data_IF_591961877223
#
_entry.id   IF_591961877223
#
_cell.length_a   1.000
_cell.length_b   1.000
_cell.length_c   1.000
_cell.angle_alpha   90.00
_cell.angle_beta   90.00
_cell.angle_gamma   90.00
#
_symmetry.space_group_name_H-M   'P 1'
#
loop_
_entity.id
_entity.type
_entity.pdbx_description
1 polymer ?
#
# COMPACT_ATOMS: atom_id res chain seq x y z
N UNK A 1 6.12 17.02 -11.93
CA UNK A 1 7.09 17.37 -11.22
C UNK A 1 8.54 18.32 -11.72
N UNK A 2 8.60 17.77 -13.19
CA UNK A 2 9.34 19.35 -13.42
C UNK A 2 9.46 20.54 -13.64
N UNK A 3 8.21 20.84 -13.85
CA UNK A 3 7.01 21.89 -13.70
C UNK A 3 7.93 22.85 -11.98
N UNK A 4 7.70 22.02 -10.75
CA UNK A 4 7.73 22.22 -9.69
C UNK A 4 8.84 22.43 -9.23
N UNK A 5 9.65 21.46 -9.93
CA UNK A 5 11.21 21.70 -8.92
C UNK A 5 11.96 22.87 -10.35
N UNK A 6 11.32 23.16 -11.74
CA UNK A 6 11.91 24.41 -12.00
C UNK A 6 10.98 25.97 -11.26
N UNK A 7 10.01 26.15 -10.82
CA UNK A 7 9.52 26.66 -10.02
C UNK A 7 9.91 27.31 -8.78
N UNK A 8 10.42 26.11 -7.88
CA UNK A 8 10.54 25.99 -6.75
C UNK A 8 12.72 26.63 -7.31
N UNK A 9 13.21 25.99 -8.41
CA UNK A 9 14.34 26.79 -8.19
C UNK A 9 14.42 28.29 -8.73
N UNK A 10 13.45 28.56 -9.26
CA UNK A 10 13.34 29.79 -9.77
C UNK A 10 12.48 30.74 -8.15
N UNK A 11 12.65 30.11 -7.29
CA UNK A 11 12.14 30.94 -6.04
C UNK A 11 11.04 31.76 -6.12
N UNK A 12 9.47 30.75 -6.74
CA UNK A 12 8.60 31.30 -7.11
C UNK A 12 7.74 30.59 -6.31
N UNK A 13 8.49 29.86 -5.09
CA UNK A 13 7.32 29.43 -4.40
C UNK A 13 7.74 29.27 -3.23
N UNK A 14 8.82 29.89 -2.32
CA UNK A 14 9.58 30.18 -1.84
C UNK A 14 8.48 30.45 -0.22
N UNK A 15 7.68 31.50 -0.40
CA UNK A 15 6.71 31.00 1.26
C UNK A 15 6.21 29.80 1.13
N UNK A 16 5.79 29.12 0.30
CA UNK A 16 5.17 27.99 0.65
C UNK A 16 6.22 26.70 1.80
N UNK A 17 7.55 26.87 0.84
CA UNK A 17 8.62 26.08 1.52
C UNK A 17 9.24 26.92 2.53
N UNK A 18 8.23 28.12 3.54
CA UNK A 18 9.69 28.50 4.63
C UNK A 18 9.77 27.40 5.84
N UNK A 19 8.70 26.65 5.99
CA UNK A 19 8.39 25.82 7.23
C UNK A 19 7.95 24.14 6.77
N UNK A 20 8.68 23.73 5.45
CA UNK A 20 9.00 22.23 4.87
C UNK A 20 9.87 22.12 3.99
N UNK A 21 10.09 20.79 3.96
CA UNK A 21 11.19 20.41 3.38
C UNK A 21 11.07 19.75 2.26
N UNK A 22 10.70 19.56 1.00
CA UNK A 22 10.33 18.92 -0.58
C UNK A 22 11.65 18.33 -0.76
N UNK A 23 10.86 17.01 -0.81
CA UNK A 23 12.42 15.92 -1.41
C UNK A 23 11.39 15.44 -2.92
N UNK A 24 12.04 15.50 -4.06
CA UNK A 24 11.25 15.05 -4.89
C UNK A 24 12.36 14.00 -5.85
N UNK A 25 11.47 12.92 -5.89
CA UNK A 25 12.22 12.09 -7.34
C UNK A 25 11.77 12.10 -8.43
N UNK A 26 12.20 12.67 -9.40
CA UNK A 26 11.45 13.01 -10.64
C UNK A 26 11.06 11.73 -11.48
N UNK A 27 11.79 11.06 -11.49
CA UNK A 27 11.41 9.87 -12.21
C UNK A 27 11.99 8.67 -11.55
N UNK A 28 10.94 8.24 -11.39
CA UNK A 28 11.04 6.60 -10.36
C UNK A 28 11.84 5.29 -10.61
N UNK A 29 10.71 5.61 -11.85
CA UNK A 29 11.26 4.15 -12.56
C UNK A 29 11.56 4.65 -13.97
N UNK A 30 13.15 4.86 -13.85
CA UNK A 30 14.31 5.25 -14.74
C UNK A 30 14.22 4.41 -16.05
N UNK A 31 14.38 3.08 -15.68
CA UNK A 31 13.55 1.69 -16.72
C UNK A 31 13.62 2.11 -17.33
N UNK A 32 11.58 2.20 -16.88
CA UNK A 32 10.81 2.29 -17.16
C UNK A 32 10.25 3.22 -18.25
N UNK A 33 11.19 4.79 -17.84
CA UNK A 33 10.66 5.58 -18.77
C UNK A 33 11.60 6.05 -19.80
N UNK A 34 12.66 4.99 -19.91
CA UNK A 34 13.49 4.90 -21.11
C UNK A 34 13.08 4.13 -22.22
N UNK A 35 12.26 2.86 -21.50
CA UNK A 35 11.36 1.89 -22.84
C UNK A 35 9.83 2.44 -23.12
N UNK A 36 9.77 2.22 -24.28
CA UNK A 36 8.93 2.78 -24.91
C UNK A 36 7.85 1.94 -25.42
N UNK A 37 6.45 1.77 -24.90
CA UNK A 37 5.11 1.33 -25.17
C UNK A 37 4.16 1.64 -25.64
N UNK A 38 3.10 0.88 -25.92
CA UNK A 38 1.85 1.39 -26.58
C UNK A 38 0.80 2.59 -25.29
N UNK A 39 1.03 3.53 -25.99
CA UNK A 39 0.04 4.17 -24.20
C UNK A 39 -1.23 3.76 -23.54
N UNK A 40 -1.71 3.60 -22.11
CA UNK A 40 -3.25 2.60 -21.98
C UNK A 40 -4.28 4.23 -22.32
N UNK A 41 -3.74 5.29 -22.82
CA UNK A 41 -5.01 6.45 -22.77
C UNK A 41 -5.43 6.45 -24.27
N UNK A 42 -6.88 7.01 -24.51
CA UNK A 42 -7.07 7.56 -25.92
C UNK A 42 -6.95 9.08 -26.23
N UNK A 43 -6.30 9.56 -25.30
CA UNK A 43 -5.78 11.24 -25.66
C UNK A 43 -4.27 11.62 -24.93
N UNK A 44 -3.34 10.72 -25.26
CA UNK A 44 -1.96 10.79 -24.73
C UNK A 44 -1.12 10.48 -26.05
N UNK A 45 -0.15 10.63 -25.94
CA UNK A 45 1.37 10.39 -26.83
C UNK A 45 0.95 8.98 -26.96
N UNK A 46 1.23 8.62 -28.59
CA UNK A 46 0.88 7.10 -28.88
C UNK A 46 1.96 6.09 -28.01
N UNK A 47 3.32 6.71 -27.75
CA UNK A 47 3.86 5.75 -27.16
C UNK A 47 4.04 6.54 -25.37
N UNK A 48 4.50 6.01 -24.79
CA UNK A 48 4.62 6.11 -23.24
C UNK A 48 6.06 5.17 -22.70
N UNK A 49 5.98 5.70 -21.50
CA UNK A 49 7.23 4.54 -20.71
C UNK A 49 6.60 3.28 -20.54
N UNK A 50 7.10 2.28 -20.19
CA UNK A 50 6.66 0.88 -19.76
C UNK A 50 6.33 0.97 -18.14
N UNK A 51 5.67 -0.17 -17.80
CA UNK A 51 5.61 -0.05 -16.11
C UNK A 51 6.84 -0.99 -15.53
N UNK A 52 6.89 -1.78 -16.02
CA UNK A 52 8.47 -2.72 -15.29
C UNK A 52 9.51 -2.10 -15.44
N UNK A 53 10.05 -1.90 -14.67
CA UNK A 53 11.86 -1.89 -14.31
C UNK A 53 12.76 -2.58 -15.15
N UNK A 54 13.98 -2.21 -15.42
CA UNK A 54 14.82 -3.27 -16.05
C UNK A 54 14.93 -4.83 -15.36
N UNK A 55 14.23 -5.32 -14.53
CA UNK A 55 14.18 -6.72 -13.52
C UNK A 55 12.76 -7.23 -13.61
N UNK A 56 11.87 -6.27 -14.94
CA UNK A 56 10.75 -6.86 -15.04
C UNK A 56 9.53 -6.96 -13.53
N UNK A 57 9.83 -6.04 -12.54
CA UNK A 57 9.70 -5.74 -11.39
C UNK A 57 8.44 -4.56 -11.17
N UNK A 58 6.91 -4.96 -11.18
CA UNK A 58 6.43 -3.66 -10.85
C UNK A 58 6.68 -2.87 -9.48
N UNK A 59 7.56 -1.76 -8.88
CA UNK A 59 7.66 -0.94 -8.07
C UNK A 59 6.86 -0.75 -7.11
N UNK A 60 5.31 -0.89 -7.77
CA UNK A 60 3.99 -0.61 -6.93
C UNK A 60 3.67 -1.86 -6.27
N UNK A 61 4.61 -2.94 -6.73
CA UNK A 61 4.17 -4.51 -5.86
C UNK A 61 5.44 -4.37 -5.16
N UNK A 62 6.55 -3.80 -4.95
CA UNK A 62 7.87 -4.42 -4.26
C UNK A 62 8.05 -3.93 -2.81
N UNK A 63 6.73 -2.88 -2.51
CA UNK A 63 7.46 -2.52 -1.02
C UNK A 63 7.65 -3.29 -0.30
N UNK A 64 6.90 -4.48 0.36
CA UNK A 64 7.17 -5.60 1.02
C UNK A 64 8.62 -6.60 0.71
N UNK A 65 8.81 -6.94 -0.06
CA UNK A 65 9.32 -8.25 -0.44
C UNK A 65 10.82 -7.17 -0.72
N UNK A 66 10.95 -5.91 -1.34
CA UNK A 66 12.54 -5.18 -1.69
C UNK A 66 13.34 -5.39 -2.52
N UNK A 67 12.72 -6.46 -3.70
CA UNK A 67 13.60 -6.69 -4.81
C UNK A 67 14.32 -6.17 -5.69
N UNK A 68 13.56 -5.00 -5.95
CA UNK A 68 14.52 -3.85 -6.55
C UNK A 68 14.83 -2.60 -6.06
N UNK A 69 16.17 -2.11 -7.03
CA UNK A 69 17.12 -1.54 -6.16
C UNK A 69 16.44 -0.04 -6.00
N UNK A 70 15.52 -0.04 -6.60
CA UNK A 70 14.22 1.30 -6.57
C UNK A 70 13.61 1.51 -4.86
N UNK A 71 13.51 -0.06 -4.91
CA UNK A 71 12.22 0.19 -3.58
C UNK A 71 13.32 0.48 -2.46
N UNK A 72 14.61 -0.46 -2.48
CA UNK A 72 15.83 -0.46 -1.54
C UNK A 72 15.66 1.06 -1.44
N UNK A 73 16.25 2.16 -2.43
CA UNK A 73 16.68 3.33 -2.40
C UNK A 73 15.68 4.04 -1.97
N UNK A 74 14.02 3.88 -1.97
CA UNK A 74 13.10 4.76 -1.41
C UNK A 74 13.22 4.87 0.24
N UNK A 75 13.19 3.13 0.37
CA UNK A 75 12.83 2.76 1.82
C UNK A 75 13.83 3.40 2.52
N UNK A 76 14.88 3.30 2.20
CA UNK A 76 16.54 3.97 2.81
C UNK A 76 16.07 5.58 2.70
N UNK A 77 15.52 6.29 1.99
CA UNK A 77 15.32 7.33 1.79
C UNK A 77 14.12 8.19 2.95
N UNK A 78 13.02 7.02 3.20
CA UNK A 78 12.08 6.82 4.05
C UNK A 78 12.84 6.56 5.43
N UNK A 79 13.33 6.33 5.65
CA UNK A 79 13.70 5.94 7.20
C UNK A 79 15.27 6.86 7.36
N UNK A 80 15.50 7.66 6.56
CA UNK A 80 16.17 8.68 6.82
C UNK A 80 15.84 10.24 7.07
N UNK A 81 14.74 9.98 6.29
CA UNK A 81 14.12 11.46 6.48
C UNK A 81 12.81 11.56 7.15
N UNK A 82 12.45 10.22 7.09
CA UNK A 82 10.87 9.79 8.03
C UNK A 82 9.32 11.18 7.40
N UNK A 83 9.71 11.27 6.30
CA UNK A 83 8.74 12.60 6.07
C UNK A 83 7.44 12.49 6.42
N UNK A 84 6.66 13.35 6.93
CA UNK A 84 5.24 13.58 7.17
C UNK A 84 4.12 13.09 6.41
N UNK A 85 3.93 13.44 5.02
CA UNK A 85 3.69 13.33 3.72
C UNK A 85 4.56 12.71 2.72
N UNK A 86 3.94 11.29 1.86
CA UNK A 86 4.38 11.32 1.01
C UNK A 86 3.56 11.07 -0.30
N UNK A 87 3.69 11.53 -1.50
CA UNK A 87 2.35 11.57 -2.53
C UNK A 87 3.33 11.18 -3.85
N UNK A 88 2.38 9.74 -4.44
CA UNK A 88 3.07 9.02 -5.27
C UNK A 88 2.00 9.66 -6.40
N UNK A 89 2.74 9.62 -7.73
CA UNK A 89 2.47 10.17 -8.49
C UNK A 89 2.15 9.13 -9.46
N UNK A 90 1.01 8.82 -10.09
CA UNK A 90 0.48 7.81 -11.04
C UNK A 90 -0.57 8.18 -12.16
N UNK A 91 -0.64 7.36 -12.59
CA UNK A 91 -1.43 7.35 -14.02
C UNK A 91 -2.48 6.30 -14.25
N UNK A 92 -3.86 6.46 -13.92
CA UNK A 92 -4.47 5.51 -14.18
C UNK A 92 -5.63 5.28 -15.55
N UNK A 93 -6.02 4.33 -15.75
CA UNK A 93 -6.63 4.07 -17.26
C UNK A 93 -8.11 3.13 -17.09
N UNK A 94 -8.71 3.63 -15.96
CA UNK A 94 -9.79 3.16 -15.49
C UNK A 94 -11.10 3.24 -16.28
N UNK A 95 -12.02 3.64 -15.21
CA UNK A 95 -13.66 3.72 -15.42
C UNK A 95 -13.91 5.07 -16.09
N UNK A 96 -14.52 5.45 -17.20
CA UNK A 96 -14.53 6.86 -17.71
C UNK A 96 -15.36 7.56 -16.86
N UNK A 97 -14.72 9.15 -16.86
CA UNK A 97 -14.65 10.18 -15.61
C UNK A 97 -13.96 10.98 -16.88
N UNK A 98 -14.55 12.81 -16.22
CA UNK A 98 -13.97 13.83 -16.47
C UNK A 98 -12.97 14.65 -15.65
N UNK A 99 -13.00 14.17 -14.58
CA UNK A 99 -11.49 14.27 -13.77
C UNK A 99 -10.80 14.45 -13.83
N UNK A 100 -9.49 15.46 -14.28
CA UNK A 100 -8.76 14.79 -14.82
C UNK A 100 -7.28 14.35 -13.54
N UNK A 101 -7.72 14.46 -12.65
CA UNK A 101 -6.80 13.37 -11.33
C UNK A 101 -7.75 13.05 -10.25
N UNK A 102 -7.70 11.72 -10.08
CA UNK A 102 -7.99 11.11 -8.99
C UNK A 102 -6.99 10.75 -7.63
N UNK A 103 -7.41 10.61 -6.31
CA UNK A 103 -6.52 10.59 -5.15
C UNK A 103 -7.25 9.46 -4.49
N UNK A 104 -6.41 9.19 -3.50
CA UNK A 104 -6.60 7.88 -2.46
C UNK A 104 -6.10 8.47 -1.27
N UNK A 105 -5.77 7.63 -0.17
CA UNK A 105 -4.96 7.18 0.97
C UNK A 105 -4.54 6.05 1.61
N UNK A 106 -4.37 5.79 2.73
CA UNK A 106 -4.14 4.60 3.05
C UNK A 106 -5.94 3.72 3.59
N UNK A 107 -5.87 2.88 3.01
CA UNK A 107 -7.57 2.17 2.72
C UNK A 107 -7.27 1.01 3.63
N UNK A 108 -5.75 0.06 3.96
CA UNK A 108 -5.31 -0.79 4.57
C UNK A 108 -6.00 -1.26 6.17
N UNK A 109 -6.71 -1.51 6.18
CA UNK A 109 -7.55 -1.80 7.62
C UNK A 109 -6.48 -1.68 8.80
N UNK A 110 -5.82 -2.28 9.08
CA UNK A 110 -4.23 -2.12 9.95
C UNK A 110 -3.46 -1.05 9.84
N UNK A 111 -3.72 0.26 9.07
CA UNK A 111 -3.36 1.54 9.22
C UNK A 111 -3.83 2.44 10.66
N UNK A 112 -3.66 3.60 10.62
CA UNK A 112 -4.24 4.19 11.67
C UNK A 112 -5.33 5.36 11.06
N UNK A 113 -6.89 5.01 11.95
CA UNK A 113 -7.95 5.29 11.27
C UNK A 113 -7.65 6.50 11.62
N UNK A 114 -6.80 8.00 12.30
CA UNK A 114 -7.02 9.03 12.92
C UNK A 114 -6.41 9.56 11.51
N UNK A 115 -5.39 9.35 10.88
CA UNK A 115 -4.70 9.89 9.80
C UNK A 115 -5.47 9.94 8.53
N UNK A 116 -5.98 8.36 7.95
CA UNK A 116 -7.29 8.27 7.32
C UNK A 116 -8.35 9.20 7.18
N UNK A 117 -9.31 9.48 8.41
CA UNK A 117 -9.85 10.07 8.72
C UNK A 117 -9.75 11.64 8.27
N UNK A 118 -8.50 11.80 8.90
CA UNK A 118 -8.00 13.50 8.24
C UNK A 118 -7.96 13.39 7.10
N UNK A 119 -7.44 12.48 5.93
CA UNK A 119 -6.69 12.81 4.73
C UNK A 119 -8.62 13.14 4.29
N UNK A 120 -9.75 12.39 4.70
CA UNK A 120 -10.97 12.48 3.99
C UNK A 120 -11.92 13.63 4.26
N UNK A 121 -11.50 13.96 5.52
CA UNK A 121 -12.42 14.58 6.22
C UNK A 121 -12.32 16.34 6.17
N UNK A 122 -10.68 16.63 6.22
CA UNK A 122 -10.37 17.74 6.01
C UNK A 122 -9.11 17.82 4.55
N UNK A 123 -7.81 17.01 4.50
CA UNK A 123 -7.12 17.63 3.48
C UNK A 123 -7.75 17.61 2.03
N UNK A 124 -8.33 16.57 1.65
CA UNK A 124 -9.16 16.31 0.38
C UNK A 124 -9.91 17.33 -0.46
N UNK A 125 -11.04 17.65 0.97
CA UNK A 125 -11.90 18.67 0.42
C UNK A 125 -11.30 20.05 0.35
N UNK A 126 -10.31 20.52 1.02
CA UNK A 126 -9.46 21.68 0.63
C UNK A 126 -8.75 21.57 -0.09
N UNK A 127 -7.97 20.34 -0.48
CA UNK A 127 -7.07 20.69 -1.83
C UNK A 127 -8.07 20.41 -2.73
N UNK A 128 -9.26 19.63 -3.42
CA UNK A 128 -10.12 19.95 -4.05
C UNK A 128 -10.21 21.06 -4.50
N UNK A 129 -10.78 21.50 -3.70
CA UNK A 129 -11.35 22.89 -3.91
C UNK A 129 -10.70 23.89 -4.59
N UNK A 130 -9.05 23.87 -3.46
CA UNK A 130 -8.24 24.93 -3.78
C UNK A 130 -7.49 24.51 -5.29
N UNK A 131 -7.34 23.28 -5.56
CA UNK A 131 -7.08 22.82 -7.36
C UNK A 131 -8.38 23.56 -8.03
N UNK A 132 -9.67 23.28 -7.74
CA UNK A 132 -10.65 23.50 -8.80
C UNK A 132 -10.72 25.40 -8.66
N UNK A 133 -10.43 26.26 -7.50
CA UNK A 133 -10.87 27.09 -7.67
C UNK A 133 -8.89 28.48 -8.05
N UNK A 134 -8.33 27.82 -7.80
CA UNK A 134 -7.09 28.31 -8.44
C UNK A 134 -6.57 27.48 -10.10
N UNK A 135 -6.41 26.44 -10.05
CA UNK A 135 -6.49 26.03 -11.53
C UNK A 135 -7.66 25.38 -12.55
N UNK A 136 -8.54 25.43 -11.93
CA UNK A 136 -9.81 25.25 -12.79
C UNK A 136 -9.68 23.77 -12.95
N UNK A 137 -9.16 22.82 -12.52
CA UNK A 137 -9.16 21.45 -12.76
C UNK A 137 -10.05 20.99 -11.32
N UNK A 138 -10.92 19.74 -11.58
CA UNK A 138 -11.61 18.99 -11.17
C UNK A 138 -11.21 17.66 -10.42
N UNK A 139 -11.52 17.35 -9.52
CA UNK A 139 -10.96 15.82 -8.58
C UNK A 139 -11.66 15.17 -8.06
N UNK A 140 -11.39 13.34 -7.97
CA UNK A 140 -12.37 13.16 -7.47
C UNK A 140 -11.28 11.93 -6.46
N UNK A 141 -12.50 10.87 -5.88
CA UNK A 141 -11.57 9.91 -5.20
C UNK A 141 -11.26 8.83 -6.19
N UNK A 142 -10.45 8.06 -5.98
CA UNK A 142 -10.03 7.25 -6.95
C UNK A 142 -10.55 5.63 -7.24
N UNK A 143 -10.56 5.30 -7.67
CA UNK A 143 -11.57 3.80 -7.82
C UNK A 143 -12.04 3.31 -9.23
N UNK A 144 -12.91 2.89 -9.59
CA UNK A 144 -13.84 2.19 -10.60
C UNK A 144 -15.07 1.69 -10.86
N UNK A 145 -16.16 1.79 -11.60
CA UNK A 145 -17.61 1.71 -11.35
C UNK A 145 -17.61 0.38 -11.12
N UNK A 146 -18.33 -0.10 -10.28
CA UNK A 146 -18.47 -1.31 -9.60
C UNK A 146 -18.97 -2.57 -10.92
N UNK A 147 -19.82 -2.05 -11.53
CA UNK A 147 -20.21 -2.73 -12.73
C UNK A 147 -20.17 -1.48 -13.71
N UNK A 148 -19.39 -1.46 -15.10
CA UNK A 148 -19.32 -0.58 -16.09
C UNK A 148 -20.23 -0.60 -17.07
N UNK A 149 -21.66 -1.65 -17.08
CA UNK A 149 -22.69 -1.80 -17.55
C UNK A 149 -23.99 -1.06 -16.73
N UNK A 150 -23.44 -0.91 -15.38
CA UNK A 150 -24.43 -0.19 -14.01
C UNK A 150 -23.59 0.73 -13.49
N UNK A 151 -23.93 1.88 -13.55
CA UNK A 151 -22.80 2.85 -12.75
C UNK A 151 -23.38 2.69 -11.62
N UNK A 152 -24.78 2.89 -11.57
CA UNK A 152 -25.15 3.42 -10.22
C UNK A 152 -25.65 2.23 -9.33
N UNK A 153 -24.39 1.24 -9.24
CA UNK A 153 -24.15 -0.05 -8.42
C UNK A 153 -23.20 0.90 -7.28
N UNK A 154 -22.08 1.69 -7.96
CA UNK A 154 -21.49 2.69 -7.10
C UNK A 154 -19.85 2.87 -7.83
N UNK A 155 -19.47 3.38 -6.85
CA UNK A 155 -18.16 3.41 -7.29
C UNK A 155 -16.78 2.90 -6.19
N UNK A 156 -15.79 2.27 -6.27
CA UNK A 156 -15.23 1.09 -5.97
C UNK A 156 -13.29 1.50 -5.81
N UNK A 157 -12.65 1.81 -4.82
CA UNK A 157 -11.68 1.55 -4.52
C UNK A 157 -10.83 0.15 -4.14
N UNK A 158 -10.01 -0.09 -5.09
CA UNK A 158 -9.08 -1.54 -4.72
C UNK A 158 -8.00 -1.82 -4.15
N UNK A 159 -7.64 -0.52 -3.39
CA UNK A 159 -5.82 -0.77 -2.82
C UNK A 159 -6.07 -0.81 -1.41
N UNK A 160 -5.97 -2.21 -1.21
CA UNK A 160 -6.43 -1.98 0.16
C UNK A 160 -5.03 -2.94 0.48
N UNK A 161 -4.14 -3.46 -0.54
CA UNK A 161 -3.03 -4.60 0.09
C UNK A 161 -1.94 -3.41 0.40
N UNK A 162 -1.35 -4.29 1.39
CA UNK A 162 0.35 -3.45 1.87
C UNK A 162 1.41 -3.57 1.07
N UNK A 163 1.19 -4.62 0.38
CA UNK A 163 2.03 -3.97 -1.38
C UNK A 163 1.93 -2.89 -2.06
N UNK A 164 0.94 -2.16 -2.01
CA UNK A 164 1.25 -0.68 -2.72
C UNK A 164 1.61 0.64 -1.72
N UNK A 165 2.16 1.02 -2.40
CA UNK A 165 3.35 2.24 -1.80
C UNK A 165 2.21 3.06 -0.78
N UNK A 166 1.10 3.40 -1.26
CA UNK A 166 -0.10 4.34 -0.16
C UNK A 166 0.16 3.80 0.88
N UNK A 167 -0.62 2.20 0.80
CA UNK A 167 -0.86 1.70 2.43
C UNK A 167 1.18 1.06 3.07
N UNK A 168 1.75 0.91 2.36
CA UNK A 168 3.02 0.92 2.93
C UNK A 168 3.09 1.96 3.56
N UNK A 169 3.37 3.15 2.90
CA UNK A 169 3.42 4.44 3.62
C UNK A 169 2.74 4.73 5.04
N UNK A 170 1.36 4.36 4.71
CA UNK A 170 0.49 4.73 5.50
C UNK A 170 0.69 3.96 6.87
N UNK A 171 1.18 2.65 6.50
CA UNK A 171 1.21 1.77 7.88
C UNK A 171 2.47 2.24 8.50
N UNK A 172 3.10 2.79 8.27
CA UNK A 172 4.40 3.82 8.91
C UNK A 172 3.87 4.73 9.77
N UNK A 173 2.48 5.28 9.73
CA UNK A 173 1.98 6.19 10.96
C UNK A 173 2.47 7.25 9.43
N UNK A 174 2.60 7.33 7.97
CA UNK A 174 2.79 8.85 7.89
C UNK A 174 1.33 9.08 6.72
N UNK A 175 1.29 10.11 6.58
CA UNK A 175 0.22 10.69 5.59
C UNK A 175 0.76 9.98 4.66
N UNK A 176 -0.36 10.04 3.56
CA UNK A 176 0.48 9.25 2.03
C UNK A 176 -0.95 9.59 1.04
N UNK A 177 -0.74 9.79 -0.06
CA UNK A 177 -1.26 10.33 -0.98
C UNK A 177 -1.19 9.19 -2.31
N UNK A 178 -1.79 8.11 -2.82
CA UNK A 178 -2.39 7.93 -4.08
C UNK A 178 -2.82 9.29 -4.98
N UNK A 179 -2.20 10.12 -5.96
CA UNK A 179 -2.33 10.70 -7.17
C UNK A 179 -2.16 10.06 -8.49
N UNK A 180 -3.81 9.75 -9.10
CA UNK A 180 -3.65 9.01 -10.18
C UNK A 180 -4.41 10.00 -11.66
N UNK A 181 -3.34 10.81 -12.57
CA UNK A 181 -3.91 11.09 -13.53
C UNK A 181 -4.77 10.30 -14.26
N UNK A 182 -5.65 10.99 -14.95
CA UNK A 182 -6.46 9.99 -16.07
C UNK A 182 -5.95 10.26 -17.41
N UNK A 183 -5.80 8.98 -17.46
CA UNK A 183 -4.98 8.66 -18.95
C UNK A 183 -5.73 8.59 -20.48
N UNK A 184 -7.16 8.98 -20.46
CA UNK A 184 -8.38 9.51 -21.41
C UNK A 184 -8.02 11.20 -21.26
N UNK A 185 -7.64 11.27 -20.24
CA UNK A 185 -7.67 13.17 -20.55
C UNK A 185 -6.46 13.32 -21.47
N UNK A 186 -6.56 14.69 -22.10
CA UNK A 186 -5.22 14.65 -22.90
C UNK A 186 -3.85 15.80 -22.47
N UNK A 187 -3.08 15.21 -22.69
CA UNK A 187 -1.70 15.27 -22.27
C UNK A 187 -1.76 16.61 -21.17
N UNK A 188 -1.66 17.85 -21.80
CA UNK A 188 -1.93 19.08 -21.32
C UNK A 188 -2.20 19.29 -19.79
N UNK A 189 -3.58 18.95 -19.80
CA UNK A 189 -4.36 19.12 -18.87
C UNK A 189 -4.12 17.81 -17.73
N UNK A 190 -3.56 16.79 -18.01
CA UNK A 190 -3.01 15.58 -17.53
C UNK A 190 -2.02 16.39 -16.53
N UNK A 191 -0.84 17.09 -17.19
CA UNK A 191 0.33 17.73 -16.85
C UNK A 191 0.23 18.97 -15.57
N UNK A 192 -1.21 19.52 -15.98
CA UNK A 192 -1.76 20.57 -15.37
C UNK A 192 -1.99 20.77 -14.61
N UNK A 193 -3.40 19.32 -14.48
CA UNK A 193 -3.84 18.96 -13.36
C UNK A 193 -3.37 18.68 -12.27
N UNK A 194 -2.05 17.67 -12.42
CA UNK A 194 -1.28 16.82 -11.31
C UNK A 194 -0.34 17.96 -10.89
N UNK A 195 0.02 18.96 -11.67
CA UNK A 195 0.76 20.34 -11.36
C UNK A 195 0.21 20.93 -10.42
N UNK A 196 -1.28 21.64 -10.42
CA UNK A 196 -2.13 22.27 -10.32
C UNK A 196 -2.17 21.26 -8.61
N UNK A 197 -2.49 19.94 -8.40
CA UNK A 197 -2.87 19.08 -7.20
C UNK A 197 -1.65 19.48 -6.38
N UNK A 198 -0.60 19.19 -7.14
CA UNK A 198 0.52 19.07 -5.98
C UNK A 198 1.01 20.49 -5.44
N UNK A 199 0.30 21.71 -5.78
CA UNK A 199 0.96 22.84 -5.24
C UNK A 199 0.22 22.73 -4.65
N UNK A 200 -1.46 22.53 -4.99
CA UNK A 200 -2.90 22.69 -3.66
C UNK A 200 -2.27 21.61 -2.03
N UNK A 201 -1.29 20.49 -2.91
CA UNK A 201 -1.07 19.95 -1.69
C UNK A 201 -0.01 21.04 -0.28
N UNK A 202 0.68 21.68 -1.46
CA UNK A 202 2.01 22.00 -0.65
C UNK A 202 1.30 23.77 0.11
N UNK A 203 0.20 23.97 -0.72
CA UNK A 203 -0.19 25.25 -0.45
C UNK A 203 -1.16 24.52 1.05
N UNK A 204 -1.82 23.30 1.25
CA UNK A 204 -2.71 22.85 2.65
C UNK A 204 -1.29 22.68 3.75
N UNK A 205 -0.32 21.80 3.03
CA UNK A 205 0.36 21.74 3.75
C UNK A 205 1.52 22.73 4.69
N UNK A 206 1.80 23.41 3.80
CA UNK A 206 2.33 25.00 4.26
C UNK A 206 1.16 25.77 5.54
N UNK A 207 -0.10 25.56 5.41
CA UNK A 207 -0.79 26.36 6.69
C UNK A 207 -0.83 25.00 8.01
N UNK A 208 -0.97 23.95 7.61
CA UNK A 208 -1.15 22.72 8.71
C UNK A 208 -0.10 21.79 8.71
N UNK A 209 0.95 21.88 8.48
CA UNK A 209 2.33 21.00 8.78
C UNK A 209 2.39 20.78 10.27
N UNK A 210 2.40 21.55 11.10
CA UNK A 210 2.48 22.01 12.35
C UNK A 210 1.00 20.61 13.31
N UNK A 211 0.08 20.73 13.07
CA UNK A 211 -1.40 19.53 13.20
C UNK A 211 -0.56 17.91 12.38
N UNK A 212 -0.20 18.43 11.27
CA UNK A 212 0.45 16.77 10.60
C UNK A 212 1.44 16.09 11.33
N UNK A 213 2.12 16.74 11.89
CA UNK A 213 3.22 16.47 12.49
C UNK A 213 3.02 16.08 13.63
N UNK A 214 1.96 16.40 15.01
CA UNK A 214 1.94 16.39 15.99
C UNK A 214 0.50 15.08 15.77
N UNK A 215 -0.36 15.23 14.91
CA UNK A 215 -0.64 13.22 14.36
C UNK A 215 -0.03 12.52 14.34
N UNK A 216 1.04 12.50 13.47
CA UNK A 216 2.67 11.41 12.82
C UNK A 216 3.15 11.13 14.37
N UNK A 217 3.39 12.08 15.44
CA UNK A 217 3.89 11.60 16.30
C UNK A 217 2.95 11.05 17.64
N UNK A 218 1.55 11.03 17.61
CA UNK A 218 0.76 10.88 18.14
C UNK A 218 0.61 9.18 17.78
N UNK A 219 0.28 8.93 16.29
CA UNK A 219 0.16 7.61 15.65
C UNK A 219 1.18 7.20 16.46
N UNK A 220 2.57 7.43 15.87
CA UNK A 220 3.88 6.49 16.53
C UNK A 220 3.95 5.93 18.00
N UNK A 221 3.86 6.85 18.81
CA UNK A 221 3.56 6.52 20.43
C UNK A 221 2.00 5.63 20.23
N UNK A 222 1.06 5.82 20.16
CA UNK A 222 -0.26 5.39 20.36
C UNK A 222 0.62 3.52 19.60
N UNK A 223 1.02 3.78 18.27
CA UNK A 223 1.21 2.54 18.11
C UNK A 223 2.14 1.97 19.04
N UNK A 224 3.21 2.46 18.71
CA UNK A 224 4.39 2.05 20.14
C UNK A 224 3.97 1.37 21.73
N UNK A 225 2.94 2.22 21.89
CA UNK A 225 2.28 1.79 23.92
C UNK A 225 1.49 0.87 23.34
N UNK A 226 0.42 0.92 22.33
CA UNK A 226 -0.72 0.11 22.32
C UNK A 226 -1.24 -0.85 21.68
N UNK A 227 -0.19 -0.58 20.20
CA UNK A 227 -0.71 -1.32 18.89
C UNK A 227 -0.78 -3.05 19.53
N UNK A 228 -0.39 -3.18 19.96
CA UNK A 228 -0.04 -5.23 20.82
C UNK A 228 -1.56 -5.21 21.51
N UNK A 229 -2.04 -4.47 21.44
CA UNK A 229 -3.19 -4.99 22.28
C UNK A 229 -4.96 -4.85 21.00
N UNK A 230 -4.75 -4.14 19.99
CA UNK A 230 -5.68 -4.43 19.03
C UNK A 230 -5.30 -5.54 18.07
N UNK A 231 -6.15 -5.96 17.64
CA UNK A 231 -6.49 -7.37 16.40
C UNK A 231 -6.10 -6.72 15.29
N UNK A 232 -4.85 -7.48 14.87
CA UNK A 232 -4.69 -7.77 13.74
C UNK A 232 -5.58 -8.18 12.56
N UNK A 233 -6.12 -7.37 11.40
CA UNK A 233 -6.97 -7.65 10.60
C UNK A 233 -6.53 -8.75 9.62
N UNK A 234 -7.13 -9.77 9.34
CA UNK A 234 -6.78 -11.06 8.02
C UNK A 234 -7.66 -10.65 6.73
N UNK A 235 -8.91 -10.71 7.16
CA UNK A 235 -10.17 -10.75 6.08
C UNK A 235 -11.03 -9.18 6.46
N UNK A 236 -11.59 -8.60 5.21
CA UNK A 236 -12.33 -7.44 5.36
C UNK A 236 -13.36 -7.78 4.15
N UNK A 237 -14.58 -7.03 4.73
CA UNK A 237 -15.27 -6.59 3.76
C UNK A 237 -14.93 -5.02 3.35
N UNK A 238 -15.61 -4.65 2.22
CA UNK A 238 -15.34 -3.30 1.47
C UNK A 238 -16.57 -2.60 1.59
N UNK A 239 -16.94 -1.71 2.52
CA UNK A 239 -17.85 -0.61 2.68
C UNK A 239 -18.26 0.24 2.40
N UNK A 240 -19.48 1.01 2.13
CA UNK A 240 -19.73 2.25 1.91
C UNK A 240 -19.16 3.45 2.80
N UNK A 241 -17.96 3.83 2.30
CA UNK A 241 -17.03 5.03 3.11
C UNK A 241 -18.49 6.73 3.23
N UNK A 242 -18.70 7.05 1.35
CA UNK A 242 -19.99 8.34 1.40
C UNK A 242 -20.22 8.17 0.49
N UNK A 243 -21.34 9.11 -0.40
CA UNK A 243 -21.63 9.09 -1.63
C UNK A 243 -20.44 10.20 -2.67
N UNK A 244 -20.57 9.56 -3.55
CA UNK A 244 -19.35 10.55 -4.48
C UNK A 244 -20.59 10.35 -5.84
N UNK A 245 -20.32 11.75 -6.31
CA UNK A 245 -20.39 12.28 -7.97
C UNK A 245 -19.11 12.29 -8.69
N UNK A 246 -19.40 11.41 -9.59
CA UNK A 246 -18.83 11.17 -10.93
C UNK A 246 -18.97 11.83 -12.23
N UNK A 247 -18.46 12.32 -12.53
CA UNK A 247 -18.88 13.43 -13.64
C UNK A 247 -18.22 12.76 -15.29
N UNK A 248 -19.28 12.50 -15.85
CA UNK A 248 -18.85 11.33 -16.47
C UNK A 248 -19.81 10.74 -18.01
N UNK A 249 -20.46 9.89 -18.40
CA UNK A 249 -20.80 9.73 -19.85
C UNK A 249 -22.04 8.92 -19.69
N UNK A 250 -22.98 9.43 -20.56
CA UNK A 250 -23.79 7.67 -21.01
C UNK A 250 -22.92 6.43 -21.59
N UNK A 251 -23.22 5.45 -21.61
CA UNK A 251 -22.83 4.08 -21.69
C UNK A 251 -23.68 3.61 -22.70
N UNK A 252 -23.05 3.11 -23.70
CA UNK A 252 -23.89 2.13 -24.53
C UNK A 252 -23.95 0.66 -24.17
N UNK A 253 -24.76 -0.20 -23.82
CA UNK A 253 -24.28 -1.68 -23.88
C UNK A 253 -24.13 -2.49 -24.71
N UNK A 254 -23.03 -3.47 -25.25
CA UNK A 254 -22.97 -4.40 -26.31
C UNK A 254 -22.40 -5.85 -25.50
N UNK A 255 -23.38 -6.70 -26.42
CA UNK A 255 -23.09 -8.10 -25.75
C UNK A 255 -21.74 -8.67 -26.52
N UNK A 256 -20.76 -9.08 -25.70
CA UNK A 256 -19.68 -9.57 -26.57
C UNK A 256 -19.98 -10.67 -27.44
N UNK A 257 -19.17 -10.81 -28.70
CA UNK A 257 -19.62 -11.83 -29.47
C UNK A 257 -18.43 -12.73 -29.28
N UNK A 258 -18.65 -14.16 -29.32
CA UNK A 258 -18.19 -15.18 -28.99
C UNK A 258 -16.59 -15.32 -29.13
N UNK A 259 -17.11 -15.11 -30.63
CA UNK A 259 -15.56 -14.95 -31.20
C UNK A 259 -14.48 -13.64 -30.73
N UNK A 260 -14.89 -12.80 -30.10
CA UNK A 260 -14.66 -11.13 -29.79
C UNK A 260 -14.15 -11.78 -27.80
N UNK A 261 -14.29 -12.91 -27.39
CA UNK A 261 -14.17 -13.15 -25.99
C UNK A 261 -12.95 -13.12 -25.35
N UNK A 262 -11.82 -13.74 -26.97
CA UNK A 262 -10.50 -13.32 -26.25
C UNK A 262 -9.53 -12.13 -26.35
N UNK A 263 -10.43 -11.30 -26.77
CA UNK A 263 -10.22 -9.83 -26.92
C UNK A 263 -9.99 -9.20 -25.62
N UNK A 264 -11.10 -9.28 -24.09
CA UNK A 264 -11.51 -8.85 -23.61
C UNK A 264 -10.78 -9.10 -22.36
N UNK A 265 -10.16 -8.63 -21.33
CA UNK A 265 -9.35 -9.24 -20.00
C UNK A 265 -10.68 -10.31 -19.25
N UNK A 266 -10.31 -11.50 -18.55
CA UNK A 266 -11.03 -12.77 -18.09
C UNK A 266 -12.53 -12.01 -17.33
N UNK A 267 -12.08 -11.00 -16.52
CA UNK A 267 -13.23 -10.17 -15.54
C UNK A 267 -14.45 -9.96 -16.70
N UNK A 268 -14.24 -9.42 -17.55
CA UNK A 268 -15.35 -8.64 -18.50
C UNK A 268 -15.72 -10.04 -19.44
N UNK A 269 -16.92 -10.76 -18.90
CA UNK A 269 -17.81 -11.97 -19.58
C UNK A 269 -18.69 -11.54 -20.29
N UNK A 270 -19.47 -10.79 -20.07
CA UNK A 270 -20.93 -11.07 -21.35
C UNK A 270 -21.17 -9.47 -21.96
N UNK A 271 -20.61 -8.28 -21.37
CA UNK A 271 -20.85 -7.53 -21.96
C UNK A 271 -19.84 -6.10 -21.87
N UNK A 272 -19.95 -5.16 -22.59
CA UNK A 272 -19.06 -4.19 -22.31
C UNK A 272 -19.90 -2.89 -22.37
N UNK A 273 -19.31 -2.05 -21.82
CA UNK A 273 -19.67 -0.55 -21.65
C UNK A 273 -18.87 0.63 -22.71
N UNK A 274 -19.66 0.61 -23.98
CA UNK A 274 -18.82 1.87 -24.56
C UNK A 274 -19.12 3.19 -24.14
N UNK A 275 -17.98 4.28 -24.01
CA UNK A 275 -18.75 5.36 -23.63
C UNK A 275 -19.40 6.05 -25.06
N UNK A 276 -20.34 7.06 -24.58
CA UNK A 276 -20.86 7.71 -25.93
C UNK A 276 -20.48 9.58 -25.48
N UNK A 277 -20.97 10.52 -26.16
CA UNK A 277 -20.80 11.73 -26.37
C UNK A 277 -21.61 12.15 -25.31
N UNK A 278 -22.30 11.84 -25.02
CA UNK A 278 -23.77 12.25 -23.71
C UNK A 278 -22.65 12.72 -22.64
N UNK A 279 -22.89 13.34 -21.75
CA UNK A 279 -22.59 13.75 -20.36
C UNK A 279 -23.47 13.31 -19.43
N UNK A 280 -23.23 12.71 -18.91
CA UNK A 280 -23.85 12.12 -17.34
C UNK A 280 -23.19 12.04 -16.33
N UNK A 281 -23.31 13.11 -15.21
CA UNK A 281 -23.17 12.83 -13.71
C UNK A 281 -23.62 11.82 -13.11
N UNK A 282 -22.92 10.49 -12.45
CA UNK A 282 -23.48 9.49 -11.68
C UNK A 282 -23.37 9.91 -9.73
N UNK A 283 -24.25 10.18 -8.73
CA UNK A 283 -23.93 10.19 -7.45
C UNK A 283 -24.24 8.81 -7.35
N UNK A 284 -23.49 8.18 -5.97
CA UNK A 284 -23.44 7.11 -6.22
C UNK A 284 -22.43 6.55 -4.99
N UNK A 285 -22.59 5.58 -4.18
CA UNK A 285 -22.35 4.89 -3.00
C UNK A 285 -20.22 4.51 -3.35
N UNK A 286 -19.40 5.59 -2.94
CA UNK A 286 -18.07 5.27 -2.50
C UNK A 286 -17.71 4.14 -1.86
N UNK A 287 -17.16 2.99 -2.04
CA UNK A 287 -16.84 1.79 -1.05
C UNK A 287 -15.37 1.96 -1.23
N UNK A 288 -14.52 1.78 0.05
CA UNK A 288 -13.35 2.01 0.17
C UNK A 288 -13.45 2.28 1.77
N UNK A 289 -13.97 1.59 2.18
CA UNK A 289 -14.01 1.23 3.68
C UNK A 289 -13.75 0.07 4.15
N UNK A 290 -12.73 -0.71 4.53
CA UNK A 290 -12.42 -1.86 5.38
C UNK A 290 -13.02 -2.01 6.52
N UNK A 291 -13.74 -3.31 6.69
CA UNK A 291 -14.39 -3.63 7.69
C UNK A 291 -13.89 -5.36 8.18
N UNK A 292 -13.58 -5.07 9.29
CA UNK A 292 -12.98 -6.40 9.32
C UNK A 292 -13.57 -8.01 9.55
N UNK A 293 -13.71 -8.95 8.62
CA UNK A 293 -14.75 -9.90 8.94
C UNK A 293 -13.83 -10.80 9.43
N UNK A 294 -12.88 -11.43 9.43
CA UNK A 294 -11.68 -11.97 10.58
C UNK A 294 -10.40 -11.24 11.13
N UNK A 295 -9.78 -11.59 11.85
CA UNK A 295 -8.36 -10.62 13.12
C UNK A 295 -8.19 -12.05 13.95
N UNK A 296 -6.85 -11.32 14.05
CA UNK A 296 -5.91 -12.57 15.30
C UNK A 296 -5.31 -11.29 16.12
N UNK A 297 -5.53 -12.01 17.51
CA UNK A 297 -4.59 -11.11 18.42
C UNK A 297 -3.13 -11.21 18.19
N UNK A 298 -2.58 -9.38 18.91
CA UNK A 298 -1.55 -9.57 18.17
C UNK A 298 -0.43 -10.01 19.52
N UNK A 299 0.90 -10.44 19.63
CA UNK A 299 1.75 -11.09 20.29
C UNK A 299 2.41 -9.26 20.98
N UNK A 300 3.46 -9.87 22.15
CA UNK A 300 4.13 -8.30 22.43
C UNK A 300 5.46 -8.49 21.43
N UNK A 301 5.46 -9.45 21.15
CA UNK A 301 6.74 -10.01 20.30
C UNK A 301 6.71 -11.04 19.47
N UNK A 302 7.29 -10.90 18.63
CA UNK A 302 7.65 -12.13 17.50
C UNK A 302 8.96 -12.59 17.45
N UNK A 303 9.55 -13.66 17.89
CA UNK A 303 10.65 -14.55 17.93
C UNK A 303 10.90 -15.37 16.60
N UNK A 304 11.93 -15.36 16.34
CA UNK A 304 12.65 -16.03 14.81
C UNK A 304 13.85 -16.69 15.07
N UNK A 305 14.36 -18.06 15.14
CA UNK A 305 15.22 -19.01 15.51
C UNK A 305 16.32 -18.31 14.59
N UNK A 306 17.61 -18.85 14.81
CA UNK A 306 18.41 -18.60 13.94
C UNK A 306 18.13 -19.25 12.65
N UNK A 307 19.59 -18.70 11.36
CA UNK A 307 19.37 -19.49 10.07
C UNK A 307 18.46 -18.68 9.15
N UNK A 308 17.52 -17.67 9.65
CA UNK A 308 16.40 -17.12 8.79
C UNK A 308 17.05 -15.67 8.30
N UNK A 309 18.32 -15.31 8.11
CA UNK A 309 19.13 -13.97 7.69
C UNK A 309 18.43 -13.51 7.10
N UNK A 310 17.58 -13.91 5.42
CA UNK A 310 16.80 -13.30 4.49
C UNK A 310 15.95 -12.49 5.30
N UNK A 311 14.95 -13.22 6.10
CA UNK A 311 13.61 -12.21 6.75
C UNK A 311 14.18 -11.45 7.78
N UNK A 312 15.26 -11.53 8.61
CA UNK A 312 15.74 -10.21 9.40
C UNK A 312 16.52 -9.19 8.42
N UNK A 313 17.36 -9.33 7.00
CA UNK A 313 17.81 -8.31 6.82
C UNK A 313 16.46 -7.60 5.85
N UNK A 314 15.27 -8.23 6.00
CA UNK A 314 14.10 -7.36 5.30
C UNK A 314 13.66 -6.52 6.26
N UNK A 315 13.66 -7.56 7.51
CA UNK A 315 12.98 -6.48 8.92
C UNK A 315 13.76 -5.03 9.13
N UNK A 316 15.50 -5.33 8.85
CA UNK A 316 16.06 -4.14 9.06
C UNK A 316 15.97 -3.47 8.13
N UNK A 317 15.46 -3.49 6.95
CA UNK A 317 15.94 -2.51 5.62
C UNK A 317 14.37 -1.51 6.03
N UNK A 318 13.15 -2.51 6.02
CA UNK A 318 11.63 -1.36 6.87
C UNK A 318 12.53 -0.65 7.92
N UNK A 319 13.92 -0.66 8.56
CA UNK A 319 13.61 -0.22 9.63
C UNK A 319 13.36 -0.58 10.85
N UNK A 320 12.80 -1.75 10.81
CA UNK A 320 12.09 -2.72 12.12
C UNK A 320 13.13 -2.65 13.08
N UNK A 321 13.55 -2.59 14.45
CA UNK A 321 14.36 -3.05 15.18
C UNK A 321 14.08 -4.36 15.70
N UNK A 322 14.83 -5.00 15.65
CA UNK A 322 15.00 -6.33 15.80
C UNK A 322 16.28 -6.43 16.98
N UNK A 323 16.40 -7.45 17.61
CA UNK A 323 16.82 -7.60 19.24
C UNK A 323 17.25 -9.50 19.10
N UNK A 324 18.85 -9.12 18.84
CA UNK A 324 19.02 -10.41 19.09
C UNK A 324 19.33 -11.23 20.92
N UNK A 325 19.04 -12.66 20.96
CA UNK A 325 19.27 -13.44 21.90
C UNK A 325 20.73 -13.56 22.11
N UNK A 326 21.23 -13.67 23.47
CA UNK A 326 22.21 -13.82 23.52
C UNK A 326 22.65 -14.68 24.72
N UNK A 327 22.28 -15.46 25.08
CA UNK A 327 22.39 -17.34 25.94
C UNK A 327 20.28 -17.86 25.90
N UNK A 328 20.47 -19.10 25.60
CA UNK A 328 19.38 -19.89 25.43
C UNK A 328 18.71 -19.73 26.64
N UNK A 329 17.08 -19.87 26.71
CA UNK A 329 16.47 -19.80 27.82
C UNK A 329 14.83 -20.66 27.19
N UNK A 330 14.70 -21.17 28.19
CA UNK A 330 13.17 -21.74 28.13
C UNK A 330 11.72 -20.77 28.30
N UNK A 331 10.93 -20.86 26.86
CA UNK A 331 9.96 -19.81 26.88
C UNK A 331 8.24 -20.18 26.75
N UNK A 332 7.83 -20.03 27.14
CA UNK A 332 6.24 -20.25 26.50
C UNK A 332 6.28 -19.34 24.91
N UNK A 333 6.20 -20.00 24.03
CA UNK A 333 5.79 -19.38 23.16
C UNK A 333 4.37 -20.53 22.16
N UNK A 334 3.98 -19.34 21.54
CA UNK A 334 2.84 -19.66 20.99
C UNK A 334 2.83 -19.52 19.23
N UNK A 335 3.00 -20.98 18.76
CA UNK A 335 3.41 -21.54 17.16
C UNK A 335 2.28 -21.84 16.59
N UNK A 336 2.44 -21.39 15.52
CA UNK A 336 1.50 -21.84 14.06
C UNK A 336 1.30 -23.02 13.82
N UNK A 337 0.76 -24.00 13.60
CA UNK A 337 1.03 -25.37 13.37
C UNK A 337 0.30 -25.19 11.80
N UNK A 338 0.41 -25.90 11.34
CA UNK A 338 -0.29 -25.58 9.94
C UNK A 338 -0.77 -27.08 9.01
N UNK A 339 -2.08 -26.67 9.36
CA UNK A 339 -2.82 -27.61 8.52
C UNK A 339 -2.89 -27.59 6.89
N UNK A 340 -3.08 -26.74 6.27
CA UNK A 340 -3.06 -26.78 4.69
C UNK A 340 -1.56 -25.99 4.56
N UNK A 341 -1.48 -26.38 3.02
CA UNK A 341 -0.58 -25.12 2.63
C UNK A 341 -1.08 -25.46 0.99
N UNK A 342 -1.45 -24.00 0.42
CA UNK A 342 -1.93 -23.26 -0.92
C UNK A 342 -1.09 -22.99 -1.82
N UNK A 343 -0.56 -23.25 -2.88
CA UNK A 343 -0.12 -22.36 -4.00
C UNK A 343 -1.03 -21.99 -4.86
N UNK A 344 -1.19 -21.01 -5.39
CA UNK A 344 -1.35 -20.66 -6.39
C UNK A 344 -0.70 -21.12 -8.09
N UNK A 345 -1.79 -21.08 -8.72
CA UNK A 345 -1.19 -21.69 -10.11
C UNK A 345 -0.42 -20.75 -10.96
N UNK A 346 -0.69 -19.33 -10.61
CA UNK A 346 0.08 -18.35 -11.45
C UNK A 346 1.23 -17.73 -10.75
N UNK A 347 2.33 -17.17 -11.73
CA UNK A 347 3.28 -16.31 -11.14
C UNK A 347 2.82 -15.18 -10.80
N UNK A 348 2.95 -14.30 -10.03
CA UNK A 348 2.97 -12.85 -9.89
C UNK A 348 4.10 -12.25 -9.30
N UNK A 349 4.52 -11.36 -10.27
CA UNK A 349 6.01 -10.31 -9.70
C UNK A 349 7.37 -11.61 -9.54
N UNK A 350 7.27 -12.68 -10.25
CA UNK A 350 7.97 -13.74 -10.20
C UNK A 350 8.23 -14.65 -8.98
N UNK A 351 7.01 -14.44 -8.23
CA UNK A 351 6.33 -15.78 -6.90
C UNK A 351 5.56 -15.98 -7.30
N UNK A 352 5.43 -17.59 -6.57
CA UNK A 352 4.14 -18.88 -6.61
C UNK A 352 3.68 -17.83 -5.13
N UNK A 353 2.64 -17.65 -5.12
CA UNK A 353 2.03 -17.04 -3.87
C UNK A 353 2.03 -18.48 -2.34
N UNK A 354 2.32 -18.35 -1.67
CA UNK A 354 1.80 -19.34 -0.55
C UNK A 354 1.26 -18.78 0.29
N UNK A 355 -0.33 -20.09 0.43
CA UNK A 355 -1.04 -19.52 1.37
C UNK A 355 -1.20 -20.73 2.34
N UNK A 356 -1.06 -20.51 3.73
CA UNK A 356 -0.83 -21.38 4.89
C UNK A 356 -2.29 -21.12 5.46
N UNK A 357 -2.83 -22.64 6.25
CA UNK A 357 -4.07 -22.66 7.01
C UNK A 357 -4.15 -23.11 8.35
N UNK A 358 -4.02 -22.56 9.15
CA UNK A 358 -3.47 -23.76 10.73
C UNK A 358 -4.37 -22.84 11.92
N UNK A 359 -3.49 -23.49 13.13
CA UNK A 359 -4.16 -23.31 13.98
C UNK A 359 -2.60 -22.50 15.39
N UNK A 360 -2.75 -21.70 16.11
CA UNK A 360 -2.07 -21.37 16.76
C UNK A 360 -2.30 -22.48 18.45
N UNK A 361 -1.16 -23.13 19.04
CA UNK A 361 -0.70 -23.45 19.99
C UNK A 361 0.23 -23.09 20.96
N UNK A 362 0.22 -23.03 22.38
CA UNK A 362 1.28 -23.07 22.86
C UNK A 362 2.28 -24.33 23.67
N UNK A 363 3.50 -23.66 23.76
CA UNK A 363 4.11 -24.87 23.63
C UNK A 363 5.54 -24.16 24.69
N UNK A 364 6.18 -24.77 25.50
CA UNK A 364 7.46 -24.30 26.55
C UNK A 364 8.59 -25.04 25.10
N UNK A 365 9.08 -24.11 24.82
CA UNK A 365 10.27 -24.27 23.68
C UNK A 365 11.41 -23.89 24.38
N UNK A 366 13.10 -24.30 23.87
CA UNK A 366 14.20 -24.22 24.08
C UNK A 366 14.43 -22.81 23.02
N UNK A 367 14.74 -21.25 23.38
CA UNK A 367 15.07 -20.53 22.88
C UNK A 367 16.70 -20.75 22.21
N UNK A 368 16.82 -20.84 21.16
CA UNK A 368 18.66 -20.73 21.38
C UNK A 368 19.25 -19.45 21.23
N UNK A 369 20.29 -19.40 21.51
CA UNK A 369 21.33 -18.55 21.18
C UNK A 369 21.68 -17.97 20.07
N UNK A 370 21.49 -16.41 19.43
CA UNK A 370 21.49 -16.50 18.44
C UNK A 370 20.11 -16.43 17.24
N UNK A 371 18.87 -16.33 18.12
CA UNK A 371 17.56 -16.35 18.25
C UNK A 371 17.55 -14.70 17.95
N UNK A 372 16.62 -14.42 17.46
CA UNK A 372 15.66 -12.53 17.15
C UNK A 372 14.88 -12.53 17.67
N UNK A 373 14.25 -11.58 18.32
CA UNK A 373 13.05 -11.23 19.08
C UNK A 373 13.37 -9.50 18.58
N UNK A 374 11.60 -9.81 17.73
CA UNK A 374 10.92 -8.70 16.91
C UNK A 374 10.20 -7.90 18.03
N UNK A 375 10.46 -6.69 19.17
CA UNK A 375 9.33 -6.13 19.68
C UNK A 375 8.42 -5.29 18.98
N UNK A 376 7.10 -5.49 19.49
CA UNK A 376 6.26 -4.86 19.08
C UNK A 376 5.83 -3.68 19.69
N UNK A 377 6.69 -3.06 20.82
CA UNK A 377 6.76 -1.70 21.27
C UNK A 377 8.04 -0.89 20.66
N UNK A 378 7.22 -0.67 19.01
CA UNK A 378 7.82 0.43 18.48
C UNK A 378 7.29 1.31 17.53
N UNK A 379 7.83 2.37 16.61
CA UNK A 379 6.60 3.16 15.66
C UNK A 379 6.00 2.48 14.53
N UNK A 380 6.74 1.27 14.01
CA UNK A 380 6.58 0.29 13.08
C UNK A 380 6.09 -0.72 13.18
N UNK A 381 5.42 -1.23 14.12
CA UNK A 381 4.84 -2.32 14.76
C UNK A 381 3.30 -2.59 13.76
N UNK A 382 3.08 -1.46 12.92
CA UNK A 382 1.91 -2.08 12.03
C UNK A 382 2.58 -2.77 11.01
N UNK A 383 3.61 -2.55 10.58
CA UNK A 383 4.06 -3.50 9.76
C UNK A 383 4.69 -4.79 10.35
N UNK A 384 4.42 -4.87 11.18
CA UNK A 384 5.58 -6.40 11.97
C UNK A 384 4.41 -7.27 11.45
N UNK A 385 3.10 -7.37 11.77
CA UNK A 385 2.53 -8.80 11.51
C UNK A 385 2.14 -8.58 10.23
N UNK A 386 2.11 -7.74 9.05
CA UNK A 386 1.71 -7.23 7.59
C UNK A 386 3.00 -8.54 7.08
N UNK A 387 4.00 -8.26 7.66
CA UNK A 387 5.44 -9.35 7.34
C UNK A 387 4.92 -10.77 8.08
N UNK A 388 4.96 -10.78 9.14
CA UNK A 388 5.23 -12.18 9.92
C UNK A 388 3.93 -12.84 10.25
N UNK A 389 2.60 -12.04 9.96
CA UNK A 389 1.28 -13.57 10.64
C UNK A 389 1.55 -14.58 9.21
N UNK A 390 1.23 -15.74 9.18
CA UNK A 390 1.13 -16.77 8.76
C UNK A 390 0.37 -16.65 7.15
N UNK A 391 -0.74 -15.95 7.95
CA UNK A 391 -1.99 -15.81 7.53
C UNK A 391 -2.47 -14.08 6.65
N UNK A 392 -1.75 -13.21 7.00
CA UNK A 392 -1.41 -12.57 6.25
C UNK A 392 -1.27 -12.40 4.71
N UNK A 393 -1.93 -11.81 4.20
CA UNK A 393 -2.20 -11.75 2.78
C UNK A 393 -0.74 -11.06 1.96
N UNK A 394 0.00 -10.34 2.47
CA UNK A 394 1.26 -9.96 2.22
C UNK A 394 2.28 -10.03 3.11
N UNK A 395 2.19 -10.97 3.83
CA UNK A 395 3.43 -11.67 4.43
C UNK A 395 4.57 -11.91 4.20
N UNK A 396 5.82 -12.94 4.50
CA UNK A 396 6.82 -12.99 3.73
C UNK A 396 6.76 -14.06 3.31
N UNK A 397 5.89 -15.42 3.84
CA UNK A 397 5.59 -16.27 3.82
C UNK A 397 4.75 -16.61 2.46
N UNK A 398 3.90 -15.76 1.99
CA UNK A 398 2.76 -15.58 1.23
C UNK A 398 4.03 -15.33 -0.36
N UNK A 399 5.13 -14.22 0.20
CA UNK A 399 5.76 -13.93 -0.59
C UNK A 399 7.20 -14.80 -1.08
N UNK A 400 6.88 -15.81 -0.55
CA UNK A 400 7.63 -17.32 -0.82
C UNK A 400 9.39 -17.36 0.15
N UNK A 401 9.43 -16.25 1.10
CA UNK A 401 10.59 -16.65 2.09
C UNK A 401 11.32 -17.85 2.86
N UNK A 402 9.80 -18.48 3.33
CA UNK A 402 9.91 -19.55 4.24
C UNK A 402 9.72 -20.75 3.39
N UNK A 403 9.84 -20.90 1.90
CA UNK A 403 9.63 -21.93 0.77
C UNK A 403 10.23 -23.10 1.35
N UNK A 404 11.44 -23.10 1.39
CA UNK A 404 12.48 -24.08 2.00
C UNK A 404 11.86 -24.88 3.42
N UNK A 405 11.40 -24.49 4.11
CA UNK A 405 10.99 -24.84 5.84
C UNK A 405 9.31 -25.50 5.39
N UNK A 406 8.56 -25.36 4.29
CA UNK A 406 7.69 -25.43 4.38
C UNK A 406 7.28 -26.97 3.51
N UNK A 407 8.22 -27.65 2.74
CA UNK A 407 8.92 -28.99 2.41
C UNK A 407 9.21 -29.80 3.55
N UNK A 408 8.38 -30.55 3.67
CA UNK A 408 8.17 -32.06 4.89
C UNK A 408 8.78 -32.76 4.13
N UNK A 409 9.98 -33.20 3.63
CA UNK A 409 10.36 -34.56 3.42
C UNK A 409 11.03 -35.47 3.73
N UNK A 410 10.98 -35.55 5.18
CA UNK A 410 11.51 -36.21 5.62
C UNK A 410 11.33 -36.65 7.21
N UNK A 411 9.83 -35.87 7.32
CA UNK A 411 9.51 -36.09 8.88
C UNK A 411 7.79 -36.34 8.84
N UNK A 412 7.22 -37.15 9.90
CA UNK A 412 6.21 -36.88 9.76
C UNK A 412 5.23 -36.22 10.75
N UNK A 413 6.25 -35.39 11.62
CA UNK A 413 5.76 -34.23 12.66
C UNK A 413 4.72 -33.21 11.60
N UNK A 414 3.79 -33.10 12.45
CA UNK A 414 3.05 -31.50 11.82
C UNK A 414 4.12 -30.45 11.51
N UNK A 415 3.98 -29.59 10.58
CA UNK A 415 4.96 -28.23 9.70
C UNK A 415 4.42 -27.19 11.15
N UNK A 416 5.27 -26.64 11.46
CA UNK A 416 5.24 -25.33 12.15
C UNK A 416 6.17 -24.06 11.05
N UNK A 417 5.26 -23.15 11.21
CA UNK A 417 5.25 -21.77 10.68
C UNK A 417 6.87 -21.43 11.37
N UNK A 418 7.91 -21.25 11.44
CA UNK A 418 9.15 -20.64 12.04
C UNK A 418 9.00 -19.40 12.49
N UNK A 419 8.51 -18.59 12.47
CA UNK A 419 7.94 -17.91 13.65
C UNK A 419 7.31 -17.23 14.61
N UNK A 420 7.53 -17.63 15.87
CA UNK A 420 6.95 -17.50 17.06
C UNK A 420 6.34 -16.63 17.40
N UNK A 421 4.77 -16.31 18.15
CA UNK A 421 4.91 -15.46 19.42
C UNK A 421 4.81 -15.80 20.57
N UNK A 422 5.55 -14.29 21.52
CA UNK A 422 5.75 -13.89 22.75
C UNK A 422 4.84 -13.36 23.40
N UNK A 423 4.24 -13.85 24.16
CA UNK A 423 3.07 -12.82 24.71
C UNK A 423 3.46 -12.39 26.23
N UNK A 424 4.28 -13.04 26.97
CA UNK A 424 4.62 -12.93 27.92
C UNK A 424 5.75 -11.47 28.11
N UNK A 425 5.93 -10.92 29.25
CA UNK A 425 6.83 -10.03 29.70
C UNK A 425 8.07 -10.22 30.76
N UNK A 426 7.79 -11.21 31.08
CA UNK A 426 8.69 -11.96 32.30
C UNK A 426 9.41 -12.83 31.90
N UNK A 427 9.66 -12.39 30.32
CA UNK A 427 11.27 -14.29 30.45
C UNK A 427 12.47 -13.34 30.64
N UNK A 428 13.22 -14.29 31.06
CA UNK A 428 14.56 -13.76 31.50
C UNK A 428 14.87 -13.73 30.10
N UNK A 429 15.08 -12.77 28.93
CA UNK A 429 15.47 -12.91 27.86
C UNK A 429 16.90 -12.23 27.93
N UNK A 430 18.23 -12.29 27.95
CA UNK A 430 19.31 -11.57 27.66
C UNK A 430 19.40 -11.73 26.23
N UNK A 431 19.11 -9.78 26.01
CA UNK A 431 19.38 -9.66 24.40
C UNK A 431 20.21 -8.23 24.37
N UNK A 432 20.37 -8.60 22.81
CA UNK A 432 21.21 -7.02 23.24
C UNK A 432 20.24 -6.35 21.50
N UNK A 433 20.86 -5.41 21.56
CA UNK A 433 20.07 -4.69 19.25
C UNK A 433 21.18 -4.47 18.98
N UNK A 434 20.94 -4.91 17.79
CA UNK A 434 21.81 -5.41 16.43
C UNK A 434 21.57 -4.34 15.51
#
# INVERSE_FOLDING_TARGET
VLMLIRDVAANKDAELLKNQVLLVVPIFNADGNDKWGKNRGDNGPELAGVRHNGQFLDLNRDYLKMESPEIKGLITVLNQWDPVLVVDLHTTDGSYHREPVTYSTLTNPNGDANLSAYMWNRLFPAVARHLKDTYGYDSLPYGNFVDRTQPEKGWLNHAFLARYGSNYVGLRNRFTILDENYAHADFKTRVLGCYGFVKSLLHYTHQHIGEMQQMVKTADSDTKNNYYRENFVLEFDNQKLFDVTIKSYEFEIEKIKPEDAGKYPPWIKDYIAKKTDVLRDYTVPYFCKAVSTRSVTLPRAYLIFPYHNAIIENLKRHGIVVEKIIKPCQAPLEMFKIDEIKTEQGLYQGHVFVRLKGHYAMETLTVPENSYLVPMNQPLARLIPVLLEPESEDSLVTWGFFNRELISQWTEEPLVYPVFRLHATDIPLERCQE
#
